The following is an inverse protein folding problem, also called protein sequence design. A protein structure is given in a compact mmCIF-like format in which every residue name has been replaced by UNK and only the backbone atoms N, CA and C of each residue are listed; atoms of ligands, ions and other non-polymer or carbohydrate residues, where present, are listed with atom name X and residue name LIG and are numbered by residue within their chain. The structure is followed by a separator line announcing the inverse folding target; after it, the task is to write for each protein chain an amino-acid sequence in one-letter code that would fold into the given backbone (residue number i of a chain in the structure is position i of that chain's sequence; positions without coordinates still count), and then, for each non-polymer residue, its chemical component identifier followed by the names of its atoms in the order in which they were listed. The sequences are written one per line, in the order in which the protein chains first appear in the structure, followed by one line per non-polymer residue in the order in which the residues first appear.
data_IF_160092209669
#
_entry.id   IF_160092209669
#
_cell.length_a   1.000
_cell.length_b   1.000
_cell.length_c   1.000
_cell.angle_alpha   90.00
_cell.angle_beta   90.00
_cell.angle_gamma   90.00
#
_symmetry.space_group_name_H-M   'P 1'
#
loop_
_entity.id
_entity.type
_entity.pdbx_description
1 polymer ?
#
# COMPACT_ATOMS: atom_id res chain seq x y z
N UNK A 1 -8.60 -8.12 -13.77
CA UNK A 1 -7.30 -8.64 -14.47
C UNK A 1 -6.83 -9.35 -13.24
N UNK A 2 -7.87 -9.35 -11.98
CA UNK A 2 -7.05 -10.33 -10.83
C UNK A 2 -7.19 -11.55 -10.54
N UNK A 3 -8.45 -11.95 -11.33
CA UNK A 3 -9.33 -13.50 -11.62
C UNK A 3 -8.07 -14.57 -10.83
N UNK A 4 -8.28 -15.70 -10.13
CA UNK A 4 -7.30 -16.49 -9.56
C UNK A 4 -5.54 -16.31 -8.95
N UNK A 5 -5.71 -14.70 -8.94
CA UNK A 5 -4.12 -14.79 -8.15
C UNK A 5 -4.42 -13.87 -6.59
N UNK A 6 -5.96 -12.90 -6.42
CA UNK A 6 -6.47 -12.49 -5.18
C UNK A 6 -7.59 -13.05 -4.91
N UNK A 7 -8.22 -13.25 -4.14
CA UNK A 7 -10.07 -13.00 -3.40
C UNK A 7 -10.30 -12.19 -3.67
N UNK A 8 -9.91 -10.41 -3.17
CA UNK A 8 -10.34 -9.31 -4.62
C UNK A 8 -9.65 -9.04 -5.44
N UNK A 9 -10.24 -9.81 -6.89
CA UNK A 9 -9.56 -9.68 -8.43
C UNK A 9 -10.05 -8.03 -8.76
N UNK A 10 -10.40 -6.92 -7.92
CA UNK A 10 -11.13 -5.85 -8.87
C UNK A 10 -10.65 -4.68 -7.72
N UNK A 11 -10.80 -3.71 -8.30
CA UNK A 11 -10.05 -2.31 -7.96
C UNK A 11 -11.75 -1.97 -6.91
N UNK A 12 -11.12 -1.47 -5.81
CA UNK A 12 -12.30 -0.48 -4.90
C UNK A 12 -12.30 0.75 -4.93
N UNK A 13 -13.18 1.42 -5.37
CA UNK A 13 -13.43 3.12 -6.06
C UNK A 13 -14.16 3.72 -4.80
N UNK A 14 -13.29 4.03 -3.64
CA UNK A 14 -14.00 4.62 -2.26
C UNK A 14 -13.08 5.85 -1.98
N UNK A 15 -14.20 6.63 -1.80
CA UNK A 15 -13.45 8.21 -1.41
C UNK A 15 -12.40 8.34 -0.09
N UNK A 16 -11.97 9.20 -0.43
CA UNK A 16 -10.76 9.08 0.79
C UNK A 16 -11.33 9.65 2.33
N UNK A 17 -12.43 10.39 2.16
CA UNK A 17 -12.99 11.05 2.90
C UNK A 17 -14.13 9.98 4.42
N UNK A 18 -14.85 9.01 3.10
CA UNK A 18 -15.28 7.83 3.62
C UNK A 18 -14.17 6.90 4.34
N UNK A 19 -12.83 6.59 3.36
CA UNK A 19 -11.58 6.21 3.96
C UNK A 19 -11.41 6.36 5.86
N UNK A 20 -11.18 7.52 5.80
CA UNK A 20 -10.54 8.42 6.86
C UNK A 20 -11.94 8.04 8.20
N UNK A 21 -12.77 8.43 7.90
CA UNK A 21 -14.04 8.22 8.43
C UNK A 21 -14.10 6.61 9.09
N UNK A 22 -13.72 5.48 8.37
CA UNK A 22 -14.20 4.27 8.30
C UNK A 22 -12.80 3.95 9.16
N UNK A 23 -11.63 4.31 8.92
CA UNK A 23 -10.96 4.05 10.10
C UNK A 23 -11.09 4.74 11.59
N UNK A 24 -11.27 5.51 11.50
CA UNK A 24 -11.93 6.37 12.94
C UNK A 24 -12.78 5.63 13.79
N UNK A 25 -13.97 5.50 12.52
CA UNK A 25 -14.89 4.57 13.38
C UNK A 25 -14.41 3.65 13.95
N UNK A 26 -13.32 2.38 13.13
CA UNK A 26 -12.69 1.37 13.66
C UNK A 26 -11.88 1.75 14.86
N UNK A 27 -11.27 2.64 15.23
CA UNK A 27 -10.35 3.32 16.28
C UNK A 27 -11.33 3.79 17.60
N UNK A 28 -12.61 4.44 17.28
CA UNK A 28 -13.27 4.55 18.20
C UNK A 28 -14.13 3.05 19.19
N UNK A 29 -14.16 2.07 18.29
CA UNK A 29 -15.09 0.88 18.35
C UNK A 29 -13.76 0.04 18.83
N UNK A 30 -12.44 0.48 19.16
CA UNK A 30 -11.25 -0.08 19.49
C UNK A 30 -10.72 0.44 21.22
N UNK A 31 -11.95 1.67 21.48
CA UNK A 31 -11.85 2.50 22.63
C UNK A 31 -10.35 3.76 22.42
N UNK A 32 -9.96 3.30 21.26
CA UNK A 32 -8.89 5.03 20.90
C UNK A 32 -9.34 5.78 19.78
N UNK A 33 -9.05 6.99 21.12
CA UNK A 33 -9.79 8.44 20.98
C UNK A 33 -8.84 9.29 20.07
N UNK A 34 -8.94 9.83 18.73
CA UNK A 34 -8.18 10.58 17.83
C UNK A 34 -8.59 12.07 18.72
N UNK A 35 -7.78 12.41 18.74
CA UNK A 35 -7.53 13.69 19.25
C UNK A 35 -7.23 14.95 18.45
N UNK A 36 -8.03 15.50 17.50
CA UNK A 36 -7.84 16.78 16.98
C UNK A 36 -7.82 18.46 17.35
N UNK A 37 -7.07 19.15 16.18
CA UNK A 37 -6.45 20.36 16.52
C UNK A 37 -5.52 20.70 17.47
N UNK A 38 -4.86 19.59 17.79
CA UNK A 38 -3.68 19.18 18.54
C UNK A 38 -2.28 19.39 17.18
N UNK A 39 -1.21 20.52 17.56
CA UNK A 39 -0.43 20.37 16.75
C UNK A 39 0.58 19.76 17.01
N UNK A 40 1.82 18.46 16.59
CA UNK A 40 3.23 18.99 17.28
C UNK A 40 3.76 19.78 16.65
N UNK A 41 4.49 20.59 17.60
CA UNK A 41 5.48 21.42 17.62
C UNK A 41 6.97 21.21 17.85
N UNK A 42 7.18 20.19 18.46
CA UNK A 42 8.92 19.62 18.69
C UNK A 42 8.55 18.48 19.74
N UNK A 43 9.66 17.88 19.23
CA UNK A 43 10.19 16.64 19.80
C UNK A 43 11.40 16.10 20.27
N UNK A 44 11.67 15.37 21.08
CA UNK A 44 13.19 15.01 20.97
C UNK A 44 13.07 13.12 21.92
N UNK A 45 14.36 12.78 21.31
CA UNK A 45 14.30 11.72 21.69
C UNK A 45 15.35 11.21 22.77
N UNK A 46 15.00 11.31 24.17
CA UNK A 46 15.65 11.40 25.40
C UNK A 46 15.32 10.08 25.91
N UNK A 47 16.92 9.98 26.69
CA UNK A 47 16.82 8.83 27.79
C UNK A 47 15.38 7.79 27.65
N UNK A 48 15.21 6.85 26.06
CA UNK A 48 14.61 6.18 26.06
C UNK A 48 13.07 5.91 25.47
N UNK A 49 13.26 7.71 25.59
CA UNK A 49 11.40 7.96 25.35
C UNK A 49 11.31 9.03 24.25
N UNK A 50 10.67 9.33 23.48
CA UNK A 50 10.11 10.35 22.96
C UNK A 50 8.90 11.61 23.91
N UNK A 51 10.04 12.42 23.98
CA UNK A 51 8.82 13.97 24.93
C UNK A 51 8.14 14.63 23.31
N UNK A 52 7.33 14.83 23.07
CA UNK A 52 7.12 15.60 22.50
C UNK A 52 5.45 16.78 22.83
N UNK A 53 6.08 18.15 22.44
CA UNK A 53 5.63 19.45 22.98
C UNK A 53 4.45 19.39 21.71
N UNK A 54 2.99 19.38 22.37
CA UNK A 54 2.17 19.70 21.74
C UNK A 54 1.52 21.31 22.18
N UNK A 55 0.33 21.66 20.88
CA UNK A 55 -0.11 22.96 20.93
C UNK A 55 -1.45 22.54 20.89
N UNK A 56 -2.07 23.00 21.45
CA UNK A 56 -3.87 22.56 21.53
C UNK A 56 -4.47 23.71 21.00
N UNK A 57 -5.59 23.75 20.43
CA UNK A 57 -6.59 24.85 20.10
C UNK A 57 -6.59 26.27 20.56
N UNK A 58 -6.61 26.16 22.14
CA UNK A 58 -6.65 27.28 22.74
C UNK A 58 -5.54 27.89 22.42
N UNK A 59 -4.33 27.43 22.14
CA UNK A 59 -2.71 27.98 22.07
C UNK A 59 -1.72 27.92 23.42
N UNK A 60 -2.42 27.02 24.14
CA UNK A 60 -1.76 25.84 25.21
C UNK A 60 -0.47 25.25 24.83
N UNK A 61 0.31 24.98 25.38
CA UNK A 61 1.22 23.55 25.09
C UNK A 61 1.04 22.78 26.44
N UNK A 62 1.47 21.30 25.98
CA UNK A 62 1.59 20.33 26.89
C UNK A 62 2.38 19.06 26.08
N UNK A 63 3.03 18.98 27.57
CA UNK A 63 3.72 17.79 27.29
C UNK A 63 3.74 16.00 27.06
N UNK A 64 3.28 15.00 25.77
CA UNK A 64 3.43 13.98 25.92
C UNK A 64 4.44 13.37 25.66
N UNK A 65 4.82 12.22 26.34
CA UNK A 65 5.73 11.11 26.41
C UNK A 65 5.39 10.14 26.12
N UNK A 66 6.08 8.96 25.05
CA UNK A 66 5.88 8.05 24.18
C UNK A 66 6.74 7.37 23.98
N UNK A 67 6.92 5.33 24.06
CA UNK A 67 7.77 4.96 23.72
C UNK A 67 8.07 5.14 22.68
N UNK A 68 7.51 5.86 21.48
CA UNK A 68 7.56 5.76 20.24
C UNK A 68 6.97 6.53 19.25
N UNK A 69 7.35 7.26 18.26
CA UNK A 69 6.37 8.48 17.73
C UNK A 69 6.55 7.78 16.13
N UNK A 70 5.13 8.32 15.41
CA UNK A 70 4.88 7.86 14.00
C UNK A 70 4.99 9.52 13.27
N UNK A 71 5.33 9.55 11.96
CA UNK A 71 4.68 10.73 11.22
C UNK A 71 4.46 10.53 10.44
N UNK A 72 2.70 10.47 10.44
CA UNK A 72 2.22 9.89 9.41
C UNK A 72 0.99 11.70 9.02
N UNK A 73 1.72 12.43 9.27
CA UNK A 73 1.90 14.06 9.19
C UNK A 73 1.54 14.60 7.88
N UNK A 74 2.45 13.72 6.48
CA UNK A 74 1.59 14.28 5.44
C UNK A 74 2.88 15.03 4.81
N UNK A 75 3.19 15.64 3.30
CA UNK A 75 4.01 16.31 2.75
C UNK A 75 5.10 16.99 3.54
N UNK A 76 4.46 17.84 4.68
CA UNK A 76 5.07 19.22 5.11
C UNK A 76 5.10 18.49 6.64
N UNK A 77 5.51 17.06 6.63
CA UNK A 77 5.88 16.82 7.81
C UNK A 77 6.65 16.97 8.68
N UNK A 78 6.64 17.82 10.24
CA UNK A 78 7.06 18.37 10.91
C UNK A 78 7.86 17.22 11.85
N UNK A 79 7.44 16.18 12.21
CA UNK A 79 8.33 15.01 12.00
C UNK A 79 9.66 14.52 11.48
N UNK A 80 9.61 14.68 10.40
CA UNK A 80 10.68 14.66 9.35
C UNK A 80 11.58 15.48 9.24
N UNK A 81 10.76 16.84 9.90
CA UNK A 81 11.95 18.09 9.82
C UNK A 81 12.28 18.08 11.25
N UNK A 82 11.68 17.73 12.24
CA UNK A 82 12.45 17.40 13.30
C UNK A 82 13.28 16.18 13.76
N UNK A 83 13.11 15.13 12.70
CA UNK A 83 14.70 14.39 12.24
C UNK A 83 15.66 14.76 11.57
N UNK A 84 15.66 16.07 11.22
CA UNK A 84 16.80 16.42 10.11
C UNK A 84 16.78 15.65 8.84
N UNK A 85 15.54 14.75 8.87
CA UNK A 85 15.73 13.89 7.73
C UNK A 85 15.41 14.94 6.11
N UNK A 86 16.30 14.73 5.30
CA UNK A 86 16.17 15.10 3.79
C UNK A 86 15.19 14.77 3.08
N UNK A 87 14.13 15.35 2.37
CA UNK A 87 13.31 15.01 1.42
C UNK A 87 13.81 14.98 -0.26
N UNK A 88 15.08 14.37 -0.69
CA UNK A 88 14.96 14.41 -1.58
C UNK A 88 14.32 13.96 -3.08
N UNK A 89 14.22 14.62 -4.22
CA UNK A 89 13.75 14.39 -5.27
C UNK A 89 13.18 15.46 -6.49
N UNK A 90 12.08 15.47 -7.22
CA UNK A 90 11.89 16.33 -8.08
C UNK A 90 10.87 17.00 -8.31
N UNK A 91 10.15 17.84 -9.06
CA UNK A 91 8.97 18.18 -9.26
C UNK A 91 8.81 17.68 -10.81
N UNK A 92 7.76 17.28 -11.23
CA UNK A 92 7.05 17.05 -12.61
C UNK A 92 6.36 18.35 -12.89
N UNK A 93 6.72 18.76 -14.32
CA UNK A 93 6.32 20.17 -14.89
C UNK A 93 4.99 20.13 -15.16
N UNK A 94 4.61 18.70 -14.99
CA UNK A 94 2.99 19.00 -15.52
C UNK A 94 2.09 19.52 -14.24
N UNK A 95 1.17 20.55 -14.43
CA UNK A 95 0.13 20.83 -13.49
C UNK A 95 -1.27 19.92 -14.01
N UNK A 96 -1.72 19.12 -12.91
CA UNK A 96 -2.68 18.03 -13.19
C UNK A 96 -3.98 19.13 -12.81
N UNK A 97 -4.75 18.85 -12.76
CA UNK A 97 -6.34 18.98 -11.95
C UNK A 97 -6.72 17.97 -11.85
N UNK A 98 -8.05 17.81 -10.83
CA UNK A 98 -9.03 17.06 -10.25
C UNK A 98 -10.17 17.94 -10.73
N UNK A 99 -11.49 17.25 -11.10
CA UNK A 99 -12.88 17.36 -11.28
C UNK A 99 -13.80 16.60 -10.72
N UNK A 100 -14.85 16.65 -9.69
CA UNK A 100 -15.75 15.67 -9.29
C UNK A 100 -16.65 16.70 -10.07
N UNK A 101 -17.49 16.36 -10.93
CA UNK A 101 -18.22 16.84 -11.66
C UNK A 101 -19.63 15.81 -12.02
N UNK A 102 -21.10 16.18 -12.18
CA UNK A 102 -22.07 15.61 -12.73
C UNK A 102 -21.93 15.44 -14.60
N UNK A 103 -22.09 14.43 -14.70
CA UNK A 103 -22.08 14.59 -16.11
C UNK A 103 -22.80 13.53 -17.14
N UNK A 104 -22.71 13.44 -18.47
CA UNK A 104 -23.17 12.45 -19.22
C UNK A 104 -22.65 12.19 -20.49
N UNK A 105 -23.11 10.93 -20.80
CA UNK A 105 -21.82 10.26 -22.09
C UNK A 105 -21.56 9.12 -22.45
N UNK A 106 -20.96 8.29 -22.84
CA UNK A 106 -20.60 7.09 -23.48
C UNK A 106 -19.84 6.39 -22.56
N UNK A 107 -18.65 7.15 -22.07
CA UNK A 107 -17.93 7.01 -20.49
C UNK A 107 -18.27 6.86 -19.30
N UNK A 108 -19.60 7.47 -19.01
CA UNK A 108 -20.40 7.51 -17.53
C UNK A 108 -21.00 5.70 -17.61
N UNK A 109 -20.50 4.84 -17.86
CA UNK A 109 -20.92 3.41 -17.97
C UNK A 109 -20.83 2.87 -16.43
N UNK A 110 -20.11 3.47 -15.40
CA UNK A 110 -19.48 2.88 -14.17
C UNK A 110 -18.11 2.02 -14.50
N UNK A 111 -17.15 2.25 -15.58
CA UNK A 111 -16.21 1.95 -16.16
C UNK A 111 -15.13 2.65 -15.77
N UNK A 112 -14.20 2.60 -15.40
CA UNK A 112 -12.89 3.16 -15.43
C UNK A 112 -12.61 3.72 -16.98
N UNK A 113 -12.37 4.94 -17.67
CA UNK A 113 -11.87 5.28 -18.81
C UNK A 113 -10.46 6.23 -18.91
N UNK A 114 -9.97 6.02 -19.56
CA UNK A 114 -8.50 6.76 -20.09
C UNK A 114 -8.40 7.51 -21.10
N UNK A 115 -8.30 8.77 -21.92
CA UNK A 115 -8.00 9.15 -22.84
C UNK A 115 -6.82 9.63 -22.79
N UNK A 116 -6.07 9.86 -24.16
CA UNK A 116 -4.45 10.45 -24.00
C UNK A 116 -4.38 10.80 -25.59
N UNK A 117 -4.09 12.16 -25.88
CA UNK A 117 -4.13 13.33 -26.59
C UNK A 117 -2.28 13.60 -26.97
N UNK A 118 -2.50 14.06 -27.69
CA UNK A 118 -1.02 14.77 -28.29
C UNK A 118 -0.47 15.63 -27.24
N UNK A 119 -1.32 16.08 -26.27
CA UNK A 119 -0.60 17.04 -25.26
C UNK A 119 -1.24 16.88 -23.89
N UNK A 120 -2.30 16.40 -23.46
CA UNK A 120 -3.44 16.23 -23.09
C UNK A 120 -4.06 14.65 -22.39
N UNK A 121 -3.89 14.53 -21.13
CA UNK A 121 -4.42 13.34 -20.23
C UNK A 121 -5.54 13.57 -19.83
N UNK A 122 -6.81 12.62 -19.60
CA UNK A 122 -7.67 12.54 -19.21
C UNK A 122 -8.04 11.52 -18.42
N UNK A 123 -8.38 10.62 -17.19
CA UNK A 123 -8.75 9.98 -16.60
C UNK A 123 -10.36 10.13 -16.17
N UNK A 124 -11.07 9.39 -16.41
CA UNK A 124 -12.80 9.01 -15.88
C UNK A 124 -12.71 7.86 -14.98
N UNK A 125 -12.60 8.46 -13.45
CA UNK A 125 -13.19 7.59 -12.01
C UNK A 125 -14.90 7.54 -12.05
N UNK A 126 -15.41 6.69 -12.18
CA UNK A 126 -16.73 6.72 -12.04
C UNK A 126 -16.74 6.96 -9.89
N UNK A 127 -17.98 7.53 -10.05
CA UNK A 127 -18.14 7.76 -8.51
C UNK A 127 -19.42 6.86 -7.90
N UNK A 128 -19.68 6.80 -7.02
CA UNK A 128 -20.90 5.75 -6.37
C UNK A 128 -22.29 6.36 -6.86
N UNK A 129 -22.17 7.19 -7.20
CA UNK A 129 -23.47 8.01 -7.36
C UNK A 129 -24.03 7.72 -9.24
N UNK A 130 -24.84 7.41 -9.51
CA UNK A 130 -25.17 7.47 -11.56
C UNK A 130 -24.88 8.73 -11.69
N UNK A 131 -24.19 9.35 -13.10
CA UNK A 131 -23.78 10.85 -13.23
C UNK A 131 -23.08 10.94 -12.39
N UNK A 132 -22.49 11.01 -11.43
CA UNK A 132 -21.06 11.85 -11.01
C UNK A 132 -19.69 11.06 -11.35
N UNK A 133 -18.88 11.52 -11.76
CA UNK A 133 -17.36 11.29 -12.30
C UNK A 133 -16.68 12.47 -11.38
N UNK A 134 -15.12 11.88 -11.14
CA UNK A 134 -13.69 12.45 -11.37
C UNK A 134 -12.67 12.33 -12.11
N UNK A 135 -13.18 13.76 -12.87
CA UNK A 135 -11.85 13.56 -13.76
C UNK A 135 -10.54 14.05 -13.43
N UNK A 136 -9.33 13.62 -13.82
CA UNK A 136 -8.06 13.09 -13.65
C UNK A 136 -7.75 14.03 -14.92
N UNK A 137 -6.85 15.27 -15.10
CA UNK A 137 -6.32 15.26 -16.29
C UNK A 137 -5.16 16.60 -16.07
N UNK A 138 -4.24 16.48 -17.38
CA UNK A 138 -3.60 17.65 -17.20
C UNK A 138 -3.96 18.88 -17.92
N UNK A 139 -3.48 19.98 -17.04
CA UNK A 139 -3.47 21.38 -18.05
C UNK A 139 -2.69 21.51 -18.25
N UNK A 140 -3.18 22.31 -19.12
CA UNK A 140 -1.98 23.45 -20.31
C UNK A 140 -1.41 24.57 -19.80
N UNK A 141 -0.05 24.47 -19.92
CA UNK A 141 0.65 25.74 -19.37
C UNK A 141 -0.03 26.80 -20.41
N UNK A 142 -0.57 27.04 -20.14
CA UNK A 142 -1.18 28.56 -20.90
C UNK A 142 -1.46 29.80 -19.79
N UNK A 143 -0.25 30.41 -19.14
CA UNK A 143 -0.71 31.52 -18.55
C UNK A 143 0.76 31.63 -17.08
N UNK A 144 0.65 32.87 -17.11
CA UNK A 144 1.38 33.23 -15.86
C UNK A 144 0.84 33.92 -15.10
N UNK A 145 -0.49 33.08 -14.27
CA UNK A 145 -1.10 32.76 -13.17
C UNK A 145 -0.77 31.82 -12.43
N UNK A 146 -1.02 32.35 -10.99
CA UNK A 146 -0.19 31.34 -10.41
C UNK A 146 -1.69 29.90 -9.84
N UNK A 147 -1.14 28.63 -10.04
CA UNK A 147 -1.81 27.60 -10.25
C UNK A 147 -3.29 27.22 -9.43
N UNK A 148 -3.03 28.21 -8.06
CA UNK A 148 -3.94 28.36 -7.32
C UNK A 148 -5.74 29.37 -7.75
N UNK A 149 -5.33 29.93 -8.56
CA UNK A 149 -6.66 31.35 -9.80
C UNK A 149 -6.74 30.10 -10.29
N UNK A 150 -6.30 28.79 -11.28
CA UNK A 150 -7.37 28.12 -11.99
C UNK A 150 -8.36 27.66 -11.94
N UNK A 151 -9.14 27.37 -12.83
CA UNK A 151 -10.31 27.01 -12.86
C UNK A 151 -10.92 25.78 -13.69
N UNK A 152 -11.93 25.28 -13.27
CA UNK A 152 -12.80 24.87 -14.66
C UNK A 152 -12.81 24.88 -15.92
N UNK A 153 -12.64 26.41 -15.87
CA UNK A 153 -13.03 26.88 -17.73
C UNK A 153 -11.71 26.84 -18.11
N UNK A 154 -10.41 26.91 -17.71
CA UNK A 154 -9.49 26.89 -18.07
C UNK A 154 -8.82 25.32 -18.58
N UNK A 155 -9.65 24.41 -18.07
CA UNK A 155 -9.34 22.88 -18.61
C UNK A 155 -9.64 23.36 -20.23
N UNK A 156 -8.93 22.58 -21.00
CA UNK A 156 -8.99 22.20 -22.05
C UNK A 156 -10.30 21.30 -23.00
N UNK A 157 -11.50 22.25 -23.67
CA UNK A 157 -12.63 21.76 -24.18
C UNK A 157 -12.22 20.80 -25.08
N UNK A 158 -11.27 20.14 -25.92
CA UNK A 158 -10.83 19.57 -26.74
C UNK A 158 -10.57 18.12 -26.32
N UNK A 159 -9.98 17.72 -24.97
CA UNK A 159 -10.10 16.51 -24.36
C UNK A 159 -11.57 15.79 -23.82
N UNK A 160 -12.25 16.80 -23.28
CA UNK A 160 -13.51 16.79 -22.98
C UNK A 160 -14.60 16.10 -24.18
N UNK A 161 -14.57 16.96 -25.35
CA UNK A 161 -15.13 16.88 -26.35
C UNK A 161 -14.45 15.34 -27.13
N UNK A 162 -13.65 15.36 -26.98
CA UNK A 162 -12.83 14.14 -27.70
C UNK A 162 -13.26 12.62 -26.74
N UNK A 163 -13.48 12.85 -25.20
CA UNK A 163 -13.94 11.42 -24.94
C UNK A 163 -15.27 11.32 -24.58
N UNK A 164 -16.07 12.49 -25.52
CA UNK A 164 -17.34 12.66 -25.46
C UNK A 164 -18.13 12.52 -23.90
N UNK A 165 -17.70 13.06 -22.92
CA UNK A 165 -18.25 13.40 -21.73
C UNK A 165 -19.14 14.91 -21.49
N UNK A 166 -20.46 14.89 -21.36
CA UNK A 166 -20.80 16.36 -21.21
C UNK A 166 -21.29 16.69 -19.77
N UNK A 167 -20.10 17.37 -19.38
CA UNK A 167 -20.41 17.71 -17.89
C UNK A 167 -21.64 19.19 -18.22
N UNK A 168 -22.57 18.60 -16.60
CA UNK A 168 -23.58 19.56 -16.97
C UNK A 168 -23.38 20.36 -15.64
N UNK A 169 -22.45 19.86 -14.35
CA UNK A 169 -21.94 21.06 -13.47
C UNK A 169 -20.90 20.55 -12.34
N UNK A 170 -19.96 20.97 -12.20
CA UNK A 170 -18.54 21.16 -11.29
C UNK A 170 -19.05 21.33 -9.93
N UNK A 171 -18.71 19.89 -8.65
CA UNK A 171 -19.00 20.24 -7.89
C UNK A 171 -17.81 20.52 -6.42
N UNK A 172 -16.93 20.19 -7.75
CA UNK A 172 -15.55 20.04 -7.18
C UNK A 172 -13.90 20.45 -8.10
N UNK A 173 -13.04 21.37 -8.06
CA UNK A 173 -12.62 21.35 -8.58
C UNK A 173 -10.82 21.78 -7.99
N UNK A 174 -9.58 21.57 -8.02
CA UNK A 174 -8.45 21.55 -7.61
C UNK A 174 -7.35 21.53 -8.43
N UNK A 175 -6.68 22.27 -8.75
CA UNK A 175 -5.22 21.87 -9.50
C UNK A 175 -3.76 21.45 -8.63
N UNK A 176 -3.20 20.73 -8.89
CA UNK A 176 -2.29 20.34 -8.17
C UNK A 176 -0.63 19.77 -9.09
N UNK A 177 0.38 20.52 -8.37
CA UNK A 177 1.91 19.88 -9.00
C UNK A 177 2.20 18.46 -7.86
N UNK A 178 2.73 17.66 -9.31
CA UNK A 178 2.94 16.20 -8.74
C UNK A 178 4.13 15.87 -8.29
N UNK A 179 4.66 15.80 -7.21
CA UNK A 179 6.42 15.52 -7.02
C UNK A 179 6.34 14.63 -6.95
N UNK A 180 7.48 13.82 -6.99
CA UNK A 180 8.60 12.64 -6.56
C UNK A 180 9.80 12.81 -5.23
N UNK A 181 9.24 12.15 -4.06
CA UNK A 181 10.39 12.44 -2.81
C UNK A 181 9.93 11.35 -2.31
N UNK A 182 10.98 10.96 -1.77
CA UNK A 182 11.38 10.32 -0.78
C UNK A 182 12.37 10.70 0.17
N UNK A 183 11.56 10.14 1.86
CA UNK A 183 12.68 10.53 2.64
C UNK A 183 14.10 9.75 2.73
N UNK A 184 15.14 10.36 2.85
CA UNK A 184 16.43 9.51 2.90
C UNK A 184 16.58 8.65 3.85
N UNK A 185 16.08 9.09 4.87
CA UNK A 185 15.72 7.72 6.21
C UNK A 185 13.90 7.34 6.26
N UNK A 186 13.65 6.74 7.06
CA UNK A 186 12.53 6.20 7.27
C UNK A 186 12.23 5.90 8.73
N UNK A 187 13.04 6.36 9.41
CA UNK A 187 13.90 6.13 11.12
C UNK A 187 14.70 7.12 11.37
N UNK A 188 14.54 7.22 12.65
CA UNK A 188 15.73 7.79 13.26
C UNK A 188 15.29 7.33 15.03
N UNK A 189 16.04 6.31 15.53
CA UNK A 189 15.90 6.44 17.30
C UNK A 189 14.55 5.65 16.71
N UNK A 190 13.29 6.23 18.11
CA UNK A 190 12.28 6.06 18.14
C UNK A 190 11.19 6.25 17.62
N UNK A 191 11.94 7.23 16.62
CA UNK A 191 10.92 8.43 15.44
C UNK A 191 10.56 7.66 14.19
N UNK A 192 9.99 7.88 13.69
CA UNK A 192 9.45 6.37 12.47
C UNK A 192 8.78 7.61 11.38
N UNK A 193 8.85 7.93 9.63
CA UNK A 193 7.36 8.27 8.85
C UNK A 193 7.21 6.92 8.33
N UNK A 194 5.62 7.29 7.79
CA UNK A 194 4.63 6.59 7.18
C UNK A 194 3.95 7.51 6.10
N UNK A 195 3.53 6.55 5.06
CA UNK A 195 2.86 7.31 4.20
C UNK A 195 3.40 9.01 3.38
N UNK A 196 2.95 10.20 3.48
CA UNK A 196 3.03 11.17 2.72
C UNK A 196 4.77 11.79 3.64
N UNK A 197 4.38 11.76 4.74
CA UNK A 197 6.01 12.32 5.54
C UNK A 197 7.09 11.32 4.79
N UNK A 198 6.85 10.53 4.66
CA UNK A 198 7.74 9.32 4.36
C UNK A 198 8.57 9.60 2.46
N UNK A 199 7.32 9.60 1.85
CA UNK A 199 7.15 9.80 0.46
C UNK A 199 5.90 10.26 -0.38
N UNK A 200 6.13 11.12 -1.30
CA UNK A 200 5.22 11.14 -2.20
C UNK A 200 5.77 11.63 -3.91
N UNK A 201 4.60 10.63 -4.73
CA UNK A 201 4.52 10.17 -5.86
C UNK A 201 3.65 10.22 -6.78
N UNK A 202 3.69 9.88 -8.00
CA UNK A 202 2.75 10.60 -9.10
C UNK A 202 1.39 9.83 -8.86
N UNK A 203 0.42 10.85 -8.72
CA UNK A 203 -0.83 9.88 -8.81
C UNK A 203 -1.61 9.03 -9.99
N UNK A 204 -0.42 9.17 -11.05
CA UNK A 204 -0.61 8.21 -11.83
C UNK A 204 -0.81 6.92 -11.40
N UNK A 205 -2.22 5.85 -11.18
CA UNK A 205 -2.01 4.54 -10.87
C UNK A 205 -2.93 4.82 -9.52
N UNK A 206 -3.19 5.80 -9.12
CA UNK A 206 -4.10 5.84 -7.09
C UNK A 206 -3.12 4.95 -6.31
N UNK A 207 -1.62 5.20 -6.49
CA UNK A 207 -1.07 4.32 -5.73
C UNK A 207 -0.85 4.66 -3.90
N UNK A 208 -0.38 6.31 -3.86
CA UNK A 208 -0.76 7.02 -2.63
C UNK A 208 -0.99 6.11 -1.28
N UNK A 209 -2.33 6.54 -1.04
CA UNK A 209 -2.77 6.43 0.21
C UNK A 209 -2.69 4.25 0.28
N UNK A 210 -2.42 3.44 -0.41
CA UNK A 210 -2.42 2.34 -0.72
C UNK A 210 -0.86 2.19 -0.32
N UNK A 211 -0.08 2.62 -0.68
CA UNK A 211 1.51 2.64 -0.16
C UNK A 211 1.49 3.26 1.13
N UNK A 212 1.05 4.15 1.71
CA UNK A 212 1.35 4.48 2.61
C UNK A 212 0.08 3.91 3.88
N UNK A 213 -0.91 2.94 3.58
CA UNK A 213 -1.32 2.11 4.42
C UNK A 213 -0.59 0.87 4.38
N UNK A 214 -0.03 0.51 3.09
CA UNK A 214 1.30 -0.49 3.28
C UNK A 214 2.50 -0.31 4.01
N UNK A 215 2.89 0.75 4.79
CA UNK A 215 3.75 1.08 5.45
C UNK A 215 3.25 0.89 6.86
N UNK A 216 2.18 1.47 7.14
CA UNK A 216 1.53 1.91 8.81
C UNK A 216 0.82 0.08 8.77
N UNK A 217 0.28 -0.94 7.67
CA UNK A 217 0.23 -2.02 8.15
C UNK A 217 1.62 -2.91 8.51
N UNK A 218 3.09 -2.61 7.83
CA UNK A 218 3.95 -2.80 8.25
C UNK A 218 4.75 -2.41 9.27
N UNK A 219 4.76 -0.87 9.70
CA UNK A 219 5.61 -0.39 10.83
C UNK A 219 4.36 -1.84 12.07
N UNK A 220 3.25 -1.29 12.13
CA UNK A 220 2.02 -1.06 13.52
C UNK A 220 2.43 -2.27 14.18
N UNK A 221 2.50 -3.85 13.60
CA UNK A 221 2.77 -5.22 14.21
C UNK A 221 4.43 -5.57 14.51
N UNK A 222 5.19 -3.99 13.90
CA UNK A 222 6.47 -4.43 14.54
C UNK A 222 6.45 -3.56 15.81
N UNK A 223 5.83 -2.43 15.79
CA UNK A 223 6.13 -1.58 17.28
C UNK A 223 5.22 -2.48 18.08
N UNK A 224 4.10 -2.47 18.04
CA UNK A 224 3.03 -3.49 19.15
C UNK A 224 4.05 -4.77 19.62
N UNK A 225 4.73 -5.32 18.94
CA UNK A 225 5.34 -6.47 19.23
C UNK A 225 6.31 -6.25 20.43
N UNK A 226 7.15 -5.23 19.52
CA UNK A 226 8.74 -5.03 20.34
C UNK A 226 7.96 -3.73 21.87
N UNK A 227 6.74 -3.07 22.03
CA UNK A 227 6.01 -2.24 22.83
C UNK A 227 5.59 -3.18 23.82
N UNK A 228 5.05 -4.46 23.56
CA UNK A 228 4.70 -5.39 24.12
C UNK A 228 5.27 -6.81 24.96
N UNK A 229 6.84 -6.11 24.63
CA UNK A 229 8.02 -7.25 24.80
C UNK A 229 7.88 -8.78 24.12
N UNK A 230 7.21 -8.91 23.27
CA UNK A 230 7.02 -9.65 22.51
C UNK A 230 7.67 -10.20 20.92
N UNK A 231 8.77 -8.99 21.47
CA UNK A 231 9.86 -9.47 20.05
C UNK A 231 11.33 -8.26 20.17
N UNK A 232 12.34 -8.99 19.99
CA UNK A 232 13.40 -8.14 19.98
C UNK A 232 13.09 -6.51 19.66
N UNK A 233 13.62 -5.83 19.92
CA UNK A 233 13.81 -4.06 19.36
C UNK A 233 14.52 -3.92 17.86
N UNK A 234 15.82 -4.96 17.79
CA UNK A 234 16.08 -5.38 15.92
C UNK A 234 15.27 -5.69 15.44
N UNK A 235 13.89 -5.68 15.77
CA UNK A 235 12.64 -6.03 14.48
C UNK A 235 12.38 -4.74 14.00
N UNK A 236 12.64 -3.41 14.79
CA UNK A 236 12.03 -2.76 14.09
C UNK A 236 13.39 -1.68 13.10
N UNK A 237 14.33 -2.37 13.20
CA UNK A 237 15.10 -2.07 11.96
C UNK A 237 14.62 -2.51 10.73
N UNK A 238 14.15 -3.63 10.54
CA UNK A 238 13.45 -4.42 9.24
C UNK A 238 12.28 -3.40 8.42
N UNK A 239 12.28 -2.09 9.26
CA UNK A 239 10.59 -1.28 8.84
C UNK A 239 11.58 -0.59 7.64
N UNK A 240 12.94 0.18 7.73
CA UNK A 240 12.93 0.88 6.37
C UNK A 240 13.63 0.74 5.39
N UNK A 241 14.01 -0.48 5.70
CA UNK A 241 14.93 -1.45 4.34
C UNK A 241 13.61 -2.30 3.50
N UNK A 242 12.72 -2.72 3.75
CA UNK A 242 11.19 -3.30 3.27
C UNK A 242 10.94 -2.07 2.86
N UNK A 243 10.49 -0.65 2.95
CA UNK A 243 9.48 0.19 2.77
C UNK A 243 10.50 1.45 1.88
N UNK A 244 11.40 1.59 2.08
CA UNK A 244 12.52 2.52 1.52
C UNK A 244 12.81 2.07 0.02
N UNK A 245 13.02 0.48 0.27
CA UNK A 245 13.39 0.14 -0.89
C UNK A 245 11.98 -0.06 -2.18
N UNK A 246 10.94 -0.61 -1.43
CA UNK A 246 9.26 -0.35 -2.44
C UNK A 246 9.65 1.17 -2.79
N UNK A 247 9.69 2.23 -1.96
CA UNK A 247 9.52 3.60 -2.00
C UNK A 247 9.75 3.98 -3.65
N UNK A 248 11.33 3.57 -3.27
CA UNK A 248 12.58 4.22 -4.67
C UNK A 248 11.95 3.61 -5.68
N UNK A 249 11.59 1.92 -6.01
CA UNK A 249 11.28 1.22 -6.97
C UNK A 249 9.91 1.66 -7.22
N UNK A 250 9.13 2.28 -7.05
CA UNK A 250 7.77 2.85 -7.08
C UNK A 250 8.52 4.08 -7.64
N UNK A 251 9.13 4.71 -7.10
CA UNK A 251 9.41 6.23 -7.89
C UNK A 251 9.77 5.95 -9.24
N UNK A 252 11.13 5.30 -9.30
CA UNK A 252 11.87 4.86 -10.18
C UNK A 252 10.56 4.41 -11.74
N UNK A 253 10.00 3.00 -11.46
CA UNK A 253 8.89 2.83 -12.14
C UNK A 253 8.12 3.96 -12.49
N UNK A 254 7.78 4.08 -11.77
CA UNK A 254 6.17 5.52 -12.05
C UNK A 254 6.52 6.83 -12.56
N UNK A 255 7.79 7.32 -12.75
CA UNK A 255 8.63 8.28 -13.52
C UNK A 255 8.59 8.23 -14.73
N UNK A 256 9.48 6.60 -15.21
CA UNK A 256 9.48 6.35 -16.05
C UNK A 256 8.43 5.63 -17.15
N UNK A 257 7.35 5.55 -16.48
CA UNK A 257 6.30 5.50 -17.47
C UNK A 257 5.60 6.88 -17.25
N UNK A 258 5.54 7.66 -16.29
CA UNK A 258 4.97 9.09 -16.60
C UNK A 258 5.51 9.79 -17.68
N UNK A 259 6.98 9.18 -17.80
CA UNK A 259 7.93 10.55 -18.89
C UNK A 259 7.56 10.04 -19.89
N UNK A 260 7.43 8.42 -20.13
CA UNK A 260 7.09 8.05 -21.64
C UNK A 260 6.04 8.52 -21.77
N UNK A 261 4.53 8.40 -21.20
CA UNK A 261 3.66 8.89 -21.77
C UNK A 261 3.20 10.51 -21.55
N UNK A 262 4.04 11.18 -20.64
CA UNK A 262 4.06 12.69 -21.22
C UNK A 262 5.12 13.47 -21.83
N UNK A 263 6.07 12.29 -22.67
CA UNK A 263 7.19 13.20 -23.22
C UNK A 263 6.61 14.02 -24.34
N UNK A 264 7.20 15.36 -24.63
CA UNK A 264 6.93 16.54 -25.57
C UNK A 264 7.79 15.55 -27.17
N UNK A 265 8.24 14.58 -27.03
CA UNK A 265 9.20 14.40 -28.08
C UNK A 265 8.60 14.13 -29.51
N UNK A 266 9.19 14.64 -30.69
CA UNK A 266 7.71 14.45 -31.98
C UNK A 266 8.47 12.79 -32.07
N UNK A 267 9.26 11.77 -31.93
CA UNK A 267 8.99 10.29 -31.83
C UNK A 267 8.41 9.66 -30.94
N UNK A 268 8.71 10.26 -29.88
CA UNK A 268 7.30 9.65 -28.57
C UNK A 268 5.89 9.79 -29.10
N UNK A 269 5.25 11.46 -29.81
CA UNK A 269 4.21 11.39 -30.14
C UNK A 269 3.54 10.60 -31.35
N UNK A 270 4.31 10.13 -32.30
CA UNK A 270 4.49 9.21 -33.07
C UNK A 270 4.30 7.91 -32.64
N UNK A 271 4.59 7.29 -31.63
CA UNK A 271 4.59 5.95 -30.97
C UNK A 271 3.33 6.01 -30.30
N UNK A 272 2.98 7.30 -29.27
CA UNK A 272 1.70 7.33 -28.23
C UNK A 272 0.68 7.43 -29.06
N UNK A 273 0.45 7.65 -30.35
CA UNK A 273 -1.06 8.39 -31.16
C UNK A 273 -0.52 7.00 -32.43
N UNK A 274 0.45 6.44 -32.81
CA UNK A 274 0.17 5.37 -33.62
C UNK A 274 0.36 4.30 -33.53
N UNK A 275 1.19 3.87 -32.63
CA UNK A 275 1.99 2.16 -31.78
C UNK A 275 0.86 2.03 -30.99
N UNK A 276 0.52 2.61 -30.09
CA UNK A 276 0.16 2.63 -28.54
C UNK A 276 -1.58 2.00 -28.65
N UNK A 277 -1.80 2.70 -29.47
CA UNK A 277 -3.52 2.49 -29.78
C UNK A 277 -3.62 0.82 -30.51
N UNK A 278 -2.67 0.60 -31.10
CA UNK A 278 -2.52 -0.65 -32.23
C UNK A 278 -1.98 -1.74 -31.32
N UNK A 279 -0.73 -1.36 -30.30
CA UNK A 279 -0.61 -2.46 -29.77
C UNK A 279 -0.89 -2.62 -27.95
N UNK A 280 -1.36 -1.94 -27.07
CA UNK A 280 -2.18 -2.18 -26.21
C UNK A 280 -3.18 -2.91 -26.09
N UNK A 281 -4.37 -2.97 -27.06
CA UNK A 281 -5.08 -3.52 -26.82
C UNK A 281 -5.03 -5.64 -26.79
N UNK A 282 -4.76 -5.53 -28.40
CA UNK A 282 -3.57 -7.03 -28.57
C UNK A 282 -3.14 -7.51 -26.91
N UNK A 283 -2.40 -6.68 -26.47
CA UNK A 283 -1.45 -7.14 -25.23
C UNK A 283 -2.39 -7.55 -24.33
N UNK A 284 -3.26 -6.50 -23.63
CA UNK A 284 -3.89 -7.06 -23.11
C UNK A 284 -4.82 -7.93 -23.20
N UNK A 285 -4.99 -8.95 -24.39
CA UNK A 285 -5.76 -10.21 -24.73
C UNK A 285 -4.83 -11.06 -24.06
N UNK A 286 -3.71 -11.23 -23.91
CA UNK A 286 -2.54 -11.53 -23.19
C UNK A 286 -2.70 -12.24 -22.22
N UNK A 287 -3.42 -13.04 -21.06
CA UNK A 287 -3.20 -13.23 -19.65
C UNK A 287 -2.20 -12.99 -18.63
N UNK A 288 -0.76 -13.74 -19.13
CA UNK A 288 0.03 -13.22 -18.68
C UNK A 288 0.41 -11.61 -18.60
N UNK A 289 0.30 -10.52 -19.35
CA UNK A 289 0.26 -9.02 -19.43
C UNK A 289 -0.61 -8.37 -18.08
N UNK A 290 -2.44 -8.98 -18.41
CA UNK A 290 -3.12 -8.99 -17.74
C UNK A 290 -2.45 -8.73 -15.80
N UNK A 291 -1.90 -10.13 -15.84
CA UNK A 291 -1.33 -10.66 -14.77
C UNK A 291 -0.70 -9.68 -13.84
N UNK A 292 0.32 -9.30 -15.10
CA UNK A 292 1.89 -8.91 -14.56
C UNK A 292 1.42 -6.91 -13.98
N UNK A 293 0.13 -6.56 -14.61
CA UNK A 293 -0.13 -5.46 -14.82
C UNK A 293 -1.23 -5.59 -13.76
N UNK A 294 -1.93 -6.57 -13.35
CA UNK A 294 -2.49 -6.51 -11.74
C UNK A 294 -1.48 -6.49 -10.88
N UNK A 295 -0.48 -7.08 -10.82
CA UNK A 295 0.46 -7.52 -9.50
C UNK A 295 1.07 -6.36 -9.34
N UNK A 296 1.37 -5.37 -10.08
CA UNK A 296 2.39 -4.25 -10.16
C UNK A 296 1.08 -2.83 -9.70
N UNK A 297 0.06 -2.93 -10.15
CA UNK A 297 -1.20 -1.73 -9.28
C UNK A 297 -1.53 -2.17 -8.56
N UNK A 298 -1.75 -3.70 -7.98
CA UNK A 298 -2.33 -3.88 -6.77
C UNK A 298 -0.97 -3.90 -5.76
N UNK A 299 0.06 -4.01 -6.19
CA UNK A 299 0.95 -4.01 -5.20
C UNK A 299 1.05 -5.51 -4.52
N UNK A 300 0.87 -6.31 -5.23
CA UNK A 300 0.57 -7.74 -4.57
C UNK A 300 2.20 -8.50 -5.31
N UNK A 301 2.83 -7.77 -6.28
CA UNK A 301 4.14 -8.32 -6.65
C UNK A 301 5.38 -7.60 -5.69
N UNK A 302 4.65 -6.78 -4.56
CA UNK A 302 6.20 -6.55 -3.37
C UNK A 302 6.59 -7.58 -3.01
N UNK A 303 7.65 -7.58 -2.52
CA UNK A 303 8.51 -8.57 -1.54
C UNK A 303 9.32 -8.08 -1.07
N UNK A 304 9.72 -8.90 0.32
CA UNK A 304 11.02 -7.99 0.83
C UNK A 304 12.10 -9.57 1.35
N UNK A 305 12.37 -9.78 0.07
CA UNK A 305 13.54 -10.79 0.02
C UNK A 305 14.76 -10.62 0.52
N UNK A 306 15.18 -9.15 0.41
CA UNK A 306 16.47 -8.79 0.98
C UNK A 306 16.36 -8.70 2.76
N UNK A 307 15.12 -8.28 2.98
CA UNK A 307 14.99 -8.26 4.46
C UNK A 307 16.21 -9.22 5.07
N UNK A 308 16.33 -8.78 6.62
CA UNK A 308 16.92 -9.33 7.95
C UNK A 308 15.83 -10.65 7.73
N UNK A 309 14.21 -9.98 8.42
CA UNK A 309 13.37 -10.95 8.52
C UNK A 309 13.05 -12.31 7.28
N UNK A 310 13.64 -12.37 6.08
CA UNK A 310 13.54 -13.14 5.22
C UNK A 310 14.47 -13.84 4.93
N UNK A 311 13.81 -15.11 5.18
CA UNK A 311 14.70 -16.48 4.88
C UNK A 311 13.95 -17.54 4.14
N UNK A 312 14.98 -18.49 3.96
CA UNK A 312 14.75 -19.83 3.51
C UNK A 312 13.87 -20.01 2.10
N UNK A 313 13.77 -20.98 1.02
CA UNK A 313 12.72 -21.16 -0.04
C UNK A 313 12.53 -22.45 0.01
N UNK A 314 11.01 -22.60 -0.66
CA UNK A 314 10.50 -23.45 -0.47
C UNK A 314 9.63 -23.64 -1.75
N UNK A 315 10.36 -24.62 -3.07
CA UNK A 315 9.71 -24.51 -4.34
C UNK A 315 10.30 -22.78 -4.62
N UNK A 316 9.11 -22.40 -5.29
CA UNK A 316 9.60 -21.17 -5.84
C UNK A 316 8.97 -19.88 -4.69
N UNK A 317 8.41 -20.39 -3.51
CA UNK A 317 8.08 -19.44 -2.28
C UNK A 317 9.79 -19.19 -2.06
N UNK A 318 9.62 -17.94 -1.31
CA UNK A 318 10.88 -17.21 -0.90
C UNK A 318 10.84 -16.31 0.55
N UNK A 319 11.47 -16.42 1.59
CA UNK A 319 11.01 -15.71 2.53
C UNK A 319 11.25 -14.01 2.14
N UNK A 320 10.13 -13.23 2.81
CA UNK A 320 10.01 -12.06 1.82
C UNK A 320 8.91 -11.95 0.71
N UNK A 321 8.32 -13.25 0.58
CA UNK A 321 7.37 -13.14 -0.62
C UNK A 321 5.82 -12.81 -0.05
N UNK A 322 4.58 -12.41 -0.35
CA UNK A 322 3.76 -12.29 0.24
C UNK A 322 3.31 -13.88 0.07
N UNK A 323 2.64 -14.77 0.73
CA UNK A 323 2.04 -15.81 1.00
C UNK A 323 0.93 -15.70 -0.39
N UNK A 324 1.73 -16.62 -1.20
CA UNK A 324 0.24 -16.89 -2.22
C UNK A 324 -0.98 -17.44 -2.22
N UNK A 325 -2.10 -16.77 -2.65
CA UNK A 325 -3.16 -17.01 -2.85
C UNK A 325 -3.83 -18.10 -3.21
N UNK A 326 -4.38 -19.26 -2.81
CA UNK A 326 -4.73 -20.66 -3.95
C UNK A 326 -6.14 -21.00 -3.67
N UNK A 327 -7.01 -20.65 -4.43
CA UNK A 327 -8.59 -20.52 -5.13
C UNK A 327 -8.90 -21.62 -3.93
N UNK A 328 -9.51 -21.78 -3.43
CA UNK A 328 -10.87 -23.01 -2.41
C UNK A 328 -11.23 -23.78 -4.06
N UNK A 329 -11.44 -25.19 -4.16
CA UNK A 329 -11.43 -26.07 -4.90
C UNK A 329 -13.20 -25.90 -5.32
N UNK A 330 -13.20 -26.72 -6.82
CA UNK A 330 -14.45 -26.27 -7.09
C UNK A 330 -15.34 -27.54 -6.37
N UNK A 331 -14.80 -28.52 -6.20
CA UNK A 331 -15.76 -29.63 -4.68
C UNK A 331 -15.78 -29.02 -3.25
N UNK A 332 -15.03 -28.09 -3.07
CA UNK A 332 -14.82 -27.77 -1.57
C UNK A 332 -13.58 -27.41 -1.19
N UNK A 333 -13.03 -26.28 -0.72
CA UNK A 333 -11.62 -26.69 0.04
C UNK A 333 -11.48 -25.39 1.05
N UNK A 334 -10.04 -25.89 1.80
CA UNK A 334 -10.03 -24.16 2.50
C UNK A 334 -9.54 -23.22 2.15
N UNK A 335 -9.90 -21.91 2.39
CA UNK A 335 -9.29 -20.60 1.80
C UNK A 335 -7.77 -20.45 2.85
N UNK A 336 -6.72 -20.41 2.00
CA UNK A 336 -5.81 -20.13 2.35
C UNK A 336 -5.77 -18.81 2.84
N UNK A 337 -6.23 -17.91 2.64
CA UNK A 337 -6.44 -16.28 2.63
C UNK A 337 -7.66 -15.97 4.37
N UNK A 338 -8.03 -16.98 4.25
CA UNK A 338 -8.99 -16.50 5.36
C UNK A 338 -8.28 -16.92 6.95
N UNK A 339 -7.39 -17.75 6.89
CA UNK A 339 -6.58 -17.31 8.59
C UNK A 339 -5.67 -16.52 8.63
N UNK A 340 -5.25 -15.43 7.36
CA UNK A 340 -5.16 -13.96 7.78
C UNK A 340 -5.28 -12.97 8.21
N UNK A 341 -6.82 -13.09 8.51
CA UNK A 341 -7.00 -11.92 8.90
C UNK A 341 -7.34 -11.80 10.22
N UNK A 342 -6.65 -12.80 10.94
CA UNK A 342 -5.83 -12.40 12.09
C UNK A 342 -4.77 -11.60 12.93
N UNK A 343 -4.15 -11.38 11.65
CA UNK A 343 -2.99 -10.35 11.72
C UNK A 343 -1.75 -11.03 12.60
N UNK A 344 -1.82 -12.20 13.02
CA UNK A 344 -0.86 -12.57 14.10
C UNK A 344 0.00 -13.49 13.23
N UNK A 345 1.20 -14.43 13.81
CA UNK A 345 2.25 -14.52 13.38
C UNK A 345 1.53 -16.06 13.90
N UNK A 346 1.66 -16.75 12.30
CA UNK A 346 0.96 -17.91 11.97
C UNK A 346 2.25 -19.10 10.98
N UNK A 347 1.82 -20.73 11.23
CA UNK A 347 2.60 -21.59 10.75
C UNK A 347 1.83 -21.93 9.32
N UNK A 348 1.84 -21.92 8.22
CA UNK A 348 0.65 -22.67 6.76
C UNK A 348 1.83 -23.74 6.68
N UNK A 349 1.38 -24.95 6.67
CA UNK A 349 1.61 -26.15 6.21
C UNK A 349 0.06 -27.16 4.90
N UNK A 350 1.01 -27.23 3.87
CA UNK A 350 0.31 -27.81 2.85
C UNK A 350 0.66 -29.32 2.29
N UNK A 351 -0.47 -29.93 3.37
CA UNK A 351 -0.23 -31.49 3.03
C UNK A 351 0.09 -32.11 4.86
N UNK A 352 1.01 -32.81 4.34
CA UNK A 352 1.09 -33.40 6.27
C UNK A 352 2.50 -32.86 6.83
N UNK A 353 1.29 -32.73 8.32
CA UNK A 353 2.93 -31.93 8.94
C UNK A 353 3.42 -33.06 10.26
N UNK A 354 4.47 -33.14 10.41
CA UNK A 354 5.40 -33.86 11.24
C UNK A 354 4.85 -33.30 12.98
N UNK A 355 4.72 -34.54 14.00
CA UNK A 355 3.98 -34.10 15.06
C UNK A 355 5.19 -33.16 15.86
N UNK A 356 6.56 -33.14 15.27
CA UNK A 356 7.43 -32.37 16.30
C UNK A 356 6.53 -30.68 15.90
N UNK A 357 6.43 -30.36 14.62
CA UNK A 357 6.39 -29.10 14.57
C UNK A 357 4.46 -28.50 15.01
N UNK A 358 3.68 -29.77 15.51
CA UNK A 358 2.87 -29.42 15.92
C UNK A 358 3.04 -29.57 17.54
N UNK A 359 4.16 -29.83 17.83
CA UNK A 359 4.40 -29.50 19.36
C UNK A 359 4.83 -28.36 19.49
N UNK A 360 5.74 -27.92 18.41
CA UNK A 360 6.40 -26.72 18.42
C UNK A 360 5.53 -25.57 18.65
N UNK A 361 4.62 -25.57 17.55
CA UNK A 361 3.39 -24.47 17.35
C UNK A 361 2.90 -24.36 18.70
N UNK A 362 2.16 -25.84 19.14
CA UNK A 362 1.74 -25.57 20.51
C UNK A 362 2.30 -24.87 21.54
N UNK A 363 3.40 -25.60 21.92
CA UNK A 363 4.48 -24.58 23.15
C UNK A 363 4.56 -23.34 22.90
N UNK A 364 4.69 -22.76 21.83
CA UNK A 364 4.86 -21.00 21.39
C UNK A 364 3.39 -20.36 21.03
N UNK A 365 2.20 -21.32 21.21
CA UNK A 365 1.15 -20.58 20.98
C UNK A 365 1.10 -19.96 19.39
N UNK A 366 1.69 -20.52 18.53
CA UNK A 366 1.65 -20.09 17.20
C UNK A 366 0.26 -20.95 16.37
N UNK A 367 -0.72 -20.18 16.06
CA UNK A 367 -1.77 -20.90 15.10
C UNK A 367 -1.22 -21.63 13.89
N UNK A 368 -1.57 -22.84 14.00
CA UNK A 368 -0.98 -23.95 12.43
C UNK A 368 -2.15 -24.22 11.68
N UNK A 369 -2.18 -23.87 10.36
CA UNK A 369 -2.95 -24.16 9.34
C UNK A 369 -2.62 -24.88 8.41
N UNK A 370 -3.09 -26.41 8.49
CA UNK A 370 -2.65 -27.38 7.95
C UNK A 370 -3.72 -27.58 6.66
N UNK A 371 -3.54 -27.54 5.50
CA UNK A 371 -4.10 -27.51 3.99
C UNK A 371 -3.94 -28.88 3.00
N UNK A 372 -5.34 -29.70 3.42
CA UNK A 372 -5.22 -30.50 2.31
C UNK A 372 -4.04 -30.25 0.60
N UNK A 373 -3.15 -30.87 0.18
CA UNK A 373 -2.00 -31.01 -1.03
C UNK A 373 -3.15 -30.61 -1.85
N UNK A 374 -2.67 -30.00 -3.07
CA UNK A 374 -3.70 -29.72 -4.51
C UNK A 374 -3.11 -29.07 -5.24
N UNK A 375 -2.80 -29.96 -6.49
CA UNK A 375 -2.12 -29.01 -7.32
C UNK A 375 -2.13 -28.24 -7.81
N UNK A 376 -3.52 -27.24 -7.61
CA UNK A 376 -3.34 -26.02 -7.64
C UNK A 376 -2.47 -24.95 -6.78
N UNK A 377 -1.55 -25.87 -5.25
CA UNK A 377 -0.85 -25.14 -4.34
C UNK A 377 0.39 -25.31 -5.28
N UNK A 378 0.50 -26.34 -5.92
CA UNK A 378 2.26 -26.20 -6.56
C UNK A 378 2.24 -25.24 -8.09
N UNK A 379 1.10 -25.24 -8.62
CA UNK A 379 1.09 -23.86 -9.63
C UNK A 379 1.29 -22.55 -8.87
N UNK A 380 0.68 -22.61 -7.65
CA UNK A 380 1.22 -21.29 -6.82
C UNK A 380 2.81 -21.37 -6.17
N UNK A 381 3.72 -22.44 -6.77
CA UNK A 381 4.51 -22.12 -6.03
C UNK A 381 5.10 -23.00 -4.88
N UNK A 382 3.82 -23.36 -4.12
CA UNK A 382 4.17 -23.76 -2.70
C UNK A 382 4.60 -25.17 -2.99
N UNK A 383 5.04 -25.83 -2.06
CA UNK A 383 5.58 -27.79 -1.94
C UNK A 383 5.09 -27.98 -1.10
N UNK A 384 4.74 -29.28 -1.30
CA UNK A 384 4.36 -30.22 -0.42
C UNK A 384 4.82 -30.49 1.02
N UNK A 385 4.27 -30.57 2.02
CA UNK A 385 4.29 -30.94 3.14
C UNK A 385 5.74 -29.55 3.98
N UNK A 386 6.40 -28.34 3.38
CA UNK A 386 6.48 -27.32 3.43
C UNK A 386 5.93 -26.75 4.51
N UNK A 387 6.60 -25.91 5.23
CA UNK A 387 6.15 -25.31 6.27
C UNK A 387 6.40 -23.80 6.08
N UNK A 388 5.71 -22.92 6.50
CA UNK A 388 5.65 -21.56 5.69
C UNK A 388 5.44 -20.60 6.81
N UNK A 389 6.22 -20.11 8.05
CA UNK A 389 6.18 -18.89 8.78
C UNK A 389 5.69 -17.71 8.15
N UNK A 390 4.38 -17.46 8.45
CA UNK A 390 3.67 -15.76 7.97
C UNK A 390 3.56 -15.00 9.13
N UNK A 391 4.25 -13.54 8.98
CA UNK A 391 4.49 -12.39 9.87
C UNK A 391 2.91 -11.96 9.78
N UNK A 392 2.55 -11.29 10.65
CA UNK A 392 0.86 -10.31 11.01
C UNK A 392 0.80 -9.23 9.22
N UNK A 393 1.35 -9.39 8.79
CA UNK A 393 1.61 -8.51 7.11
C UNK A 393 1.36 -9.12 6.08
N UNK A 394 0.92 -10.31 6.51
CA UNK A 394 1.26 -11.47 5.31
C UNK A 394 2.05 -12.29 4.69
N UNK A 395 3.36 -11.43 5.08
CA UNK A 395 4.49 -12.24 4.44
C UNK A 395 5.23 -13.23 4.66
N UNK A 396 5.63 -14.13 3.91
CA UNK A 396 6.61 -15.67 4.49
C UNK A 396 8.02 -14.55 5.23
N UNK A 397 7.87 -15.17 6.57
CA UNK A 397 8.99 -15.13 7.65
C UNK A 397 10.51 -15.95 7.01
N UNK A 398 9.45 -17.18 7.04
CA UNK A 398 10.34 -18.39 6.79
C UNK A 398 10.05 -19.48 5.81
N UNK A 399 10.67 -19.58 4.86
CA UNK A 399 9.83 -20.56 3.73
C UNK A 399 11.28 -21.73 4.14
N UNK A 400 10.42 -23.33 5.03
CA UNK A 400 11.23 -24.23 5.53
C UNK A 400 11.01 -25.50 4.58
N UNK A 401 11.54 -26.28 3.48
CA UNK A 401 11.00 -27.15 2.59
C UNK A 401 10.58 -28.69 3.11
N UNK A 402 11.45 -28.96 4.37
CA UNK A 402 11.30 -29.94 5.01
C UNK A 402 10.38 -29.62 6.45
N UNK A 403 10.03 -28.52 6.60
CA UNK A 403 8.77 -28.21 7.89
C UNK A 403 10.05 -28.50 9.45
N UNK A 404 11.03 -28.26 8.72
CA UNK A 404 11.64 -28.64 10.28
C UNK A 404 11.19 -27.52 11.12
N UNK A 405 11.40 -28.31 12.73
CA UNK A 405 10.67 -27.39 14.44
C UNK A 405 11.98 -26.96 14.68
N UNK A 406 13.34 -27.21 14.58
CA UNK A 406 14.60 -27.15 15.32
C UNK A 406 14.76 -25.24 14.34
N UNK A 407 14.58 -25.53 12.74
CA UNK A 407 14.89 -24.29 12.04
C UNK A 407 14.17 -23.06 12.40
N UNK A 408 12.51 -23.45 12.79
CA UNK A 408 11.75 -22.49 12.84
C UNK A 408 11.64 -22.04 14.58
N UNK A 409 11.79 -23.17 15.04
CA UNK A 409 12.39 -22.77 16.91
C UNK A 409 13.41 -21.66 16.84
N UNK A 410 14.48 -21.63 15.97
CA UNK A 410 15.56 -21.09 16.18
C UNK A 410 15.76 -19.29 15.31
N UNK A 411 14.59 -19.51 14.41
CA UNK A 411 14.26 -17.91 13.84
C UNK A 411 13.43 -17.55 15.12
N UNK A 412 12.39 -18.03 15.53
CA UNK A 412 11.80 -17.67 16.67
C UNK A 412 12.45 -17.07 18.29
N UNK A 413 13.44 -17.59 18.13
CA UNK A 413 14.16 -17.34 19.31
C UNK A 413 15.34 -16.33 18.89
N UNK A 414 15.07 -16.37 18.11
CA UNK A 414 16.45 -14.89 17.26
C UNK A 414 15.55 -13.27 17.39
N UNK A 415 14.67 -13.79 16.64
CA UNK A 415 13.52 -12.42 17.23
C UNK A 415 13.34 -11.90 18.23
N UNK A 416 13.48 -12.93 19.12
CA UNK A 416 12.46 -13.24 20.58
C UNK A 416 11.36 -12.96 20.40
N UNK A 417 10.35 -13.96 19.06
CA UNK A 417 8.85 -13.70 18.75
C UNK A 417 8.71 -14.25 19.61
N UNK A 418 7.52 -13.68 20.19
CA UNK A 418 6.64 -14.91 21.54
C UNK A 418 5.29 -14.23 20.76
N UNK A 419 4.29 -14.88 20.13
CA UNK A 419 3.31 -14.88 19.48
C UNK A 419 2.38 -14.48 20.66
N UNK A 420 1.34 -13.31 20.39
CA UNK A 420 0.73 -13.18 21.34
C UNK A 420 -0.70 -14.41 22.19
N UNK A 421 -0.74 -14.81 23.33
CA UNK A 421 -1.19 -15.69 23.46
C UNK A 421 -3.28 -15.03 22.97
N UNK A 422 -3.61 -16.15 22.59
CA UNK A 422 -5.21 -15.84 21.57
C UNK A 422 -5.54 -14.96 23.04
N UNK A 423 -6.04 -14.10 23.01
CA UNK A 423 -7.12 -13.13 23.69
C UNK A 423 -8.31 -14.01 23.50
N UNK A 424 -8.86 -14.71 24.47
CA UNK A 424 -9.60 -15.08 24.50
C UNK A 424 -10.94 -13.74 23.93
N UNK A 425 -10.94 -12.94 23.02
CA UNK A 425 -11.46 -11.99 22.62
C UNK A 425 -13.21 -12.45 22.17
N UNK A 426 -14.45 -12.14 23.03
CA UNK A 426 -15.63 -12.70 23.03
C UNK A 426 -16.02 -12.48 21.51
N UNK A 427 -16.84 -13.54 20.81
CA UNK A 427 -17.09 -13.18 19.24
C UNK A 427 -18.69 -12.02 19.57
N UNK A 428 -18.12 -10.91 18.64
CA UNK A 428 -19.05 -10.12 19.06
C UNK A 428 -20.06 -10.38 17.91
N UNK A 429 -21.18 -11.36 18.74
CA UNK A 429 -22.28 -11.75 18.13
C UNK A 429 -23.25 -10.50 17.53
N UNK A 430 -23.08 -10.97 16.28
CA UNK A 430 -23.92 -10.60 14.82
C UNK A 430 -25.13 -9.76 15.03
#
# INVERSE_FOLDING_TARGET
MGQGLSPYPYALIYPQDEHEQLLIDRLTALGVKVERRIELVEFEDDAGRVVARLKRADGTHETCEAAYLAGCDGAHSRVREGLGIGFPGGTYDHLFYVADVEARGAVMNGELHAALDTTDFLIVFPLKRDGHARLIGTMREEAERPHEQLSWDDVSKRVIEWIGIDVARVNWFSTYRVYHRVADHFRAGRAFLAGDAAHIHSPVGGQGMNTGIGDAVNLAWKLAAVVQGQAHAALLDSYEPERLAFARRLVASTDRAFTAVTSRGALARRVRLNLVPLIIPPLFELAAVRRLMFRTISQTAVHYRGSSLSRGRAGTIRGGDRLPWVPPGSAGGEDNFAPLTSLEWQVHVYGAVAPELIALCGARGLPLHVFSWRPTMARAGLTRNAAYLVRPDSYVALAEPEASAAKLKAYLDEWGVIPAAVSSGRPASH
#
